data_IF_697319008783
#
_entry.id   IF_697319008783
#
_cell.length_a   1.000
_cell.length_b   1.000
_cell.length_c   1.000
_cell.angle_alpha   90.00
_cell.angle_beta   90.00
_cell.angle_gamma   90.00
#
_symmetry.space_group_name_H-M   'P 1'
#
loop_
_entity.id
_entity.type
_entity.pdbx_description
1 polymer ?
#
# COMPACT_ATOMS: atom_id res chain seq x y z
N UNK A 1 14.93 23.71 -0.84
CA UNK A 1 14.51 23.66 0.33
C UNK A 1 14.52 21.92 0.65
N UNK A 2 14.39 21.59 1.20
CA UNK A 2 14.08 20.27 1.67
C UNK A 2 12.51 19.68 2.22
N UNK A 3 12.22 19.06 1.82
CA UNK A 3 10.90 18.47 1.83
C UNK A 3 11.27 17.41 3.82
N UNK A 4 10.55 17.84 4.49
CA UNK A 4 10.22 17.41 5.37
C UNK A 4 8.80 16.56 6.04
N UNK A 5 7.94 17.06 5.05
CA UNK A 5 6.74 16.40 5.13
C UNK A 5 5.91 16.45 3.72
N UNK A 6 5.73 15.19 3.45
CA UNK A 6 4.80 14.81 1.90
C UNK A 6 3.48 14.56 2.35
N UNK A 7 2.13 14.84 2.07
CA UNK A 7 1.24 14.85 2.13
C UNK A 7 0.73 14.56 0.81
N UNK A 8 -0.09 13.43 0.55
CA UNK A 8 -0.81 13.25 -0.80
C UNK A 8 -1.77 12.17 -0.67
N UNK A 9 -2.31 12.70 0.09
CA UNK A 9 -3.86 12.05 0.78
C UNK A 9 -5.16 12.38 0.08
N UNK A 10 -5.68 11.21 -0.49
CA UNK A 10 -6.98 12.07 -1.17
C UNK A 10 -7.78 10.71 -1.00
N UNK A 11 -9.12 11.34 -0.85
CA UNK A 11 -11.10 10.62 -0.24
C UNK A 11 -11.45 10.34 -1.93
N UNK A 12 -10.85 10.75 -2.57
CA UNK A 12 -11.37 10.08 -4.01
C UNK A 12 -10.04 9.34 -5.14
N UNK A 13 -10.98 8.38 -5.75
CA UNK A 13 -10.25 7.80 -7.15
C UNK A 13 -9.88 9.11 -8.20
N UNK A 14 -10.17 10.01 -7.93
CA UNK A 14 -9.53 11.41 -9.09
C UNK A 14 -8.29 11.91 -8.51
N UNK A 15 -7.93 11.40 -7.41
CA UNK A 15 -6.42 12.22 -6.37
C UNK A 15 -5.76 11.07 -5.44
N UNK A 16 -6.09 9.74 -5.58
CA UNK A 16 -5.07 9.24 -5.46
C UNK A 16 -3.84 8.58 -6.65
N UNK A 17 -2.87 8.40 -6.04
CA UNK A 17 -1.60 8.08 -6.72
C UNK A 17 -1.27 7.04 -7.55
N UNK A 18 -1.38 6.95 -9.17
CA UNK A 18 -1.04 5.67 -9.90
C UNK A 18 0.32 5.23 -9.58
N UNK A 19 0.28 3.86 -8.96
CA UNK A 19 1.47 3.30 -9.26
C UNK A 19 2.78 3.55 -10.40
N UNK A 20 2.54 3.96 -11.51
CA UNK A 20 3.39 4.06 -12.65
C UNK A 20 3.39 5.38 -12.42
N UNK A 21 3.22 6.72 -11.49
CA UNK A 21 4.21 7.76 -11.50
C UNK A 21 5.18 7.36 -10.88
N UNK A 22 5.52 6.35 -10.12
CA UNK A 22 6.81 6.22 -9.39
C UNK A 22 7.78 5.89 -10.93
N UNK A 23 7.54 5.00 -12.18
CA UNK A 23 8.06 4.94 -13.04
C UNK A 23 9.15 6.06 -13.88
N UNK A 24 8.18 6.71 -13.45
CA UNK A 24 8.69 8.41 -13.75
C UNK A 24 10.12 8.22 -13.11
N UNK A 25 10.51 9.34 -14.19
CA UNK A 25 12.24 9.97 -13.46
C UNK A 25 11.97 10.77 -11.73
N UNK A 26 10.78 11.08 -11.77
CA UNK A 26 10.72 11.28 -9.73
C UNK A 26 11.56 9.89 -9.18
N UNK A 27 11.92 9.07 -9.77
CA UNK A 27 12.79 7.68 -8.44
C UNK A 27 13.73 7.91 -9.15
N UNK A 28 14.71 9.04 -9.53
CA UNK A 28 16.17 8.97 -10.29
C UNK A 28 16.79 9.60 -9.03
N UNK A 29 18.06 8.86 -9.12
CA UNK A 29 19.09 9.17 -7.96
C UNK A 29 19.62 10.13 -7.86
N UNK A 30 19.10 11.29 -8.67
CA UNK A 30 19.81 12.46 -8.66
C UNK A 30 19.35 13.60 -8.02
N UNK A 31 18.02 13.02 -7.68
CA UNK A 31 17.36 13.99 -6.56
C UNK A 31 17.13 13.06 -4.84
N UNK A 32 18.00 12.64 -4.28
CA UNK A 32 17.89 11.61 -3.32
C UNK A 32 18.20 12.69 -1.94
N UNK A 33 19.05 13.67 -2.06
CA UNK A 33 19.19 14.60 -1.49
C UNK A 33 18.17 15.95 -0.73
N UNK A 34 16.80 15.54 -1.78
CA UNK A 34 15.70 16.08 -1.28
C UNK A 34 14.68 15.57 -0.46
N UNK A 35 15.16 14.22 -0.83
CA UNK A 35 14.60 13.38 0.19
C UNK A 35 14.68 12.47 1.50
N UNK A 36 15.86 12.69 1.89
CA UNK A 36 16.52 12.38 2.76
C UNK A 36 16.49 13.10 4.00
N UNK A 37 15.63 13.97 3.75
CA UNK A 37 14.87 14.87 5.58
C UNK A 37 13.37 14.55 5.82
N UNK A 38 13.07 13.72 4.79
CA UNK A 38 11.45 13.06 5.17
C UNK A 38 11.32 12.61 5.97
N UNK A 39 10.35 12.77 7.09
CA UNK A 39 10.16 12.54 8.05
C UNK A 39 8.23 11.85 8.11
N UNK A 40 7.60 12.67 7.77
CA UNK A 40 5.92 11.91 7.62
C UNK A 40 6.21 11.73 6.07
N UNK A 41 5.41 10.85 5.83
CA UNK A 41 4.98 10.85 4.63
C UNK A 41 3.45 9.90 4.58
N UNK A 42 2.43 10.59 4.00
CA UNK A 42 1.04 10.45 3.63
C UNK A 42 0.85 10.18 2.28
N UNK A 43 0.08 8.78 2.09
CA UNK A 43 0.44 8.76 0.48
C UNK A 43 -0.58 7.46 0.49
N UNK A 44 -1.32 8.48 -0.55
CA UNK A 44 -3.13 7.00 -0.85
C UNK A 44 -2.26 6.52 -2.39
N UNK A 45 -2.12 5.71 -2.45
CA UNK A 45 -1.78 4.73 -3.91
C UNK A 45 -2.92 3.94 -4.42
N UNK A 46 -2.75 4.00 -5.70
CA UNK A 46 -3.85 3.40 -6.60
C UNK A 46 -3.73 2.19 -7.37
N UNK A 47 -4.19 0.83 -8.14
CA UNK A 47 -3.61 0.53 -9.53
C UNK A 47 -3.52 1.59 -10.20
N UNK A 48 -2.93 0.84 -11.71
CA UNK A 48 -2.45 2.27 -13.16
C UNK A 48 -3.93 2.57 -13.14
N UNK A 49 -4.37 3.51 -13.20
CA UNK A 49 -5.58 4.76 -13.58
C UNK A 49 -5.89 3.75 -15.34
N UNK A 50 -6.50 2.52 -15.95
CA UNK A 50 -6.82 2.38 -16.69
C UNK A 50 -7.53 3.25 -16.87
N UNK A 51 -6.94 3.88 -18.44
CA UNK A 51 -7.89 5.25 -19.21
C UNK A 51 -9.81 4.59 -19.16
N UNK A 52 -10.65 4.85 -18.82
CA UNK A 52 -11.82 4.98 -18.94
C UNK A 52 -11.87 4.50 -20.53
N UNK A 53 -12.19 3.87 -21.08
CA UNK A 53 -12.95 4.13 -22.51
C UNK A 53 -14.02 4.93 -22.35
N UNK A 54 -13.27 6.43 -23.12
CA UNK A 54 -14.33 7.43 -23.28
C UNK A 54 -15.55 6.40 -23.88
N UNK A 55 -16.76 7.22 -23.36
CA UNK A 55 -17.81 6.48 -23.85
C UNK A 55 -17.98 7.16 -25.25
N UNK A 56 -17.08 7.09 -25.71
CA UNK A 56 -17.05 7.40 -27.77
C UNK A 56 -18.55 7.18 -28.04
N UNK A 57 -19.43 8.35 -28.03
CA UNK A 57 -20.88 8.71 -28.93
C UNK A 57 -20.16 8.09 -30.40
N UNK A 58 -20.39 7.29 -30.60
CA UNK A 58 -20.58 7.07 -32.31
C UNK A 58 -19.85 7.47 -32.96
N UNK A 59 -18.67 6.68 -33.55
CA UNK A 59 -17.95 6.59 -34.72
C UNK A 59 -17.74 5.56 -35.14
N UNK A 60 -17.57 4.99 -36.12
CA UNK A 60 -17.83 3.49 -36.72
C UNK A 60 -16.20 3.72 -37.30
N UNK A 61 -14.90 3.70 -36.71
CA UNK A 61 -13.42 3.50 -37.14
C UNK A 61 -12.70 2.64 -36.29
N UNK A 62 -12.92 1.03 -36.87
CA UNK A 62 -11.81 0.08 -36.67
C UNK A 62 -10.63 0.59 -36.12
N UNK A 63 -10.30 1.23 -35.27
CA UNK A 63 -9.24 1.02 -33.98
C UNK A 63 -9.24 0.04 -33.53
N UNK A 64 -7.68 -0.59 -33.29
CA UNK A 64 -7.96 -1.80 -32.93
C UNK A 64 -8.03 -1.67 -31.06
N UNK A 65 -8.94 -2.07 -30.53
CA UNK A 65 -9.50 -2.23 -29.00
C UNK A 65 -8.12 -2.71 -28.40
N UNK A 66 -7.34 -1.74 -27.92
CA UNK A 66 -6.35 -1.91 -26.86
C UNK A 66 -6.88 -2.62 -26.22
N UNK A 67 -6.37 -3.99 -26.13
CA UNK A 67 -6.77 -5.07 -25.04
C UNK A 67 -6.17 -4.95 -24.00
N UNK A 68 -7.14 -3.93 -22.56
CA UNK A 68 -6.18 -3.66 -21.78
C UNK A 68 -6.40 -5.19 -20.72
N UNK A 69 -6.64 -6.00 -21.18
CA UNK A 69 -6.48 -7.33 -20.36
C UNK A 69 -5.41 -7.82 -20.39
N UNK A 70 -4.50 -7.71 -21.43
CA UNK A 70 -3.65 -8.05 -21.39
C UNK A 70 -1.86 -7.98 -20.69
N UNK A 71 -2.34 -6.27 -19.90
CA UNK A 71 -1.14 -5.82 -19.08
C UNK A 71 -0.77 -7.27 -17.90
N UNK A 72 0.79 -7.02 -18.89
CA UNK A 72 1.54 -8.26 -18.12
C UNK A 72 2.45 -8.32 -16.94
N UNK A 73 2.32 -9.26 -16.31
CA UNK A 73 2.68 -9.54 -14.75
C UNK A 73 4.07 -8.71 -14.56
N UNK A 74 4.62 -8.50 -15.96
CA UNK A 74 5.86 -7.80 -15.66
C UNK A 74 5.99 -6.13 -15.48
N UNK A 75 4.87 -5.51 -16.21
CA UNK A 75 4.30 -4.23 -16.12
C UNK A 75 3.82 -3.47 -14.32
N UNK A 76 3.33 -4.52 -14.25
CA UNK A 76 2.69 -4.38 -12.46
C UNK A 76 4.27 -4.48 -11.65
N UNK A 77 5.10 -6.10 -12.05
CA UNK A 77 6.57 -5.96 -11.36
C UNK A 77 7.20 -4.53 -11.25
N UNK A 78 7.52 -3.88 -12.65
CA UNK A 78 8.11 -2.82 -12.82
C UNK A 78 8.01 -1.54 -11.78
N UNK A 79 6.36 -1.35 -11.82
CA UNK A 79 5.46 -0.61 -10.82
C UNK A 79 5.58 -0.66 -9.36
N UNK A 80 5.58 -2.04 -9.37
CA UNK A 80 5.94 -2.00 -7.87
C UNK A 80 7.27 -1.76 -7.57
N UNK A 81 8.63 -2.27 -8.08
CA UNK A 81 9.73 -2.28 -8.16
C UNK A 81 9.81 -0.58 -7.89
N UNK A 82 9.31 -0.01 -8.74
CA UNK A 82 9.44 1.82 -8.98
C UNK A 82 8.99 2.46 -7.52
N UNK A 83 7.92 1.85 -6.93
CA UNK A 83 7.46 2.25 -5.48
C UNK A 83 8.37 2.07 -4.23
N UNK A 84 8.65 0.86 -4.36
CA UNK A 84 10.22 0.32 -3.34
C UNK A 84 11.07 0.94 -3.62
N UNK A 85 11.69 1.18 -5.04
CA UNK A 85 12.71 2.39 -5.12
C UNK A 85 12.45 3.68 -4.52
N UNK A 86 11.08 4.16 -4.59
CA UNK A 86 11.14 5.52 -4.18
C UNK A 86 10.94 5.06 -2.61
N UNK A 87 10.89 4.43 -1.60
CA UNK A 87 10.58 4.09 -0.27
C UNK A 87 12.19 3.97 0.37
N UNK A 88 12.89 3.27 -0.69
CA UNK A 88 14.55 3.15 -0.44
C UNK A 88 14.77 4.62 -0.45
N UNK A 89 14.87 5.85 -0.73
CA UNK A 89 15.30 6.71 -0.92
C UNK A 89 14.83 7.83 0.64
N UNK A 90 13.91 7.28 1.18
CA UNK A 90 13.11 7.56 2.17
C UNK A 90 13.45 7.06 3.99
N UNK A 91 14.42 6.24 4.07
CA UNK A 91 14.75 5.43 5.34
C UNK A 91 14.68 5.82 6.50
N UNK A 92 14.41 7.15 6.44
CA UNK A 92 14.69 8.13 8.09
C UNK A 92 13.40 8.56 8.35
N UNK A 93 12.22 8.20 7.69
CA UNK A 93 10.77 8.02 8.02
C UNK A 93 10.62 8.01 9.67
N UNK A 94 9.72 8.72 10.33
CA UNK A 94 9.32 8.39 11.51
C UNK A 94 7.78 8.60 11.21
N UNK A 95 7.09 8.90 10.44
CA UNK A 95 5.63 8.79 10.12
C UNK A 95 5.49 8.32 9.02
N UNK A 96 4.24 6.90 9.01
CA UNK A 96 4.23 6.35 7.45
C UNK A 96 2.69 6.17 7.48
N UNK A 97 1.87 6.91 6.46
CA UNK A 97 0.71 6.72 6.69
C UNK A 97 0.25 6.35 4.78
N UNK A 98 -0.16 5.15 4.82
CA UNK A 98 -0.48 4.19 3.21
C UNK A 98 -1.54 3.86 3.18
N UNK A 99 -2.37 4.23 2.62
CA UNK A 99 -3.61 4.13 1.66
C UNK A 99 -3.44 3.43 0.48
N UNK A 100 -4.43 2.16 0.29
CA UNK A 100 -4.13 1.29 -0.71
C UNK A 100 -6.05 1.57 -1.45
N UNK A 101 -6.05 2.48 -1.86
CA UNK A 101 -7.47 2.63 -2.53
C UNK A 101 -7.87 1.15 -3.43
N UNK A 102 -7.41 0.50 -3.98
CA UNK A 102 -7.97 0.04 -4.87
C UNK A 102 -8.94 -1.38 -4.92
N UNK A 103 -8.84 -1.62 -3.08
CA UNK A 103 -9.65 -2.54 -2.68
C UNK A 103 -11.26 -2.50 -2.35
N UNK A 104 -11.55 -0.85 -2.04
CA UNK A 104 -12.83 -0.54 -1.63
C UNK A 104 -13.93 -0.59 -2.55
N UNK A 105 -13.16 -0.39 -4.26
CA UNK A 105 -13.94 -0.14 -4.92
C UNK A 105 -14.22 -2.16 -5.21
N UNK A 106 -14.11 -2.85 -5.44
CA UNK A 106 -14.45 -4.20 -5.26
C UNK A 106 -15.92 -4.49 -5.09
N UNK A 107 -16.46 -3.66 -3.92
CA UNK A 107 -17.20 -3.81 -2.81
C UNK A 107 -18.93 -3.75 -3.75
N UNK A 108 -18.98 -2.57 -4.51
CA UNK A 108 -19.80 -2.27 -5.03
C UNK A 108 -20.24 -2.46 -6.55
N UNK A 109 -19.04 -3.28 -7.63
CA UNK A 109 -19.60 -3.35 -8.56
C UNK A 109 -19.24 -5.12 -8.70
N UNK A 110 -20.44 -6.14 -8.83
CA UNK A 110 -19.91 -7.28 -9.15
C UNK A 110 -18.92 -7.62 -10.50
N UNK A 111 -17.53 -7.94 -9.96
CA UNK A 111 -16.36 -8.06 -10.73
C UNK A 111 -16.85 -8.86 -12.12
N UNK A 112 -17.32 -8.56 -13.10
CA UNK A 112 -16.58 -9.42 -14.36
C UNK A 112 -14.95 -9.26 -13.92
N UNK A 113 -14.44 -10.62 -14.05
CA UNK A 113 -13.55 -11.16 -13.95
C UNK A 113 -12.41 -10.74 -14.55
N UNK A 114 -11.94 -9.27 -14.33
CA UNK A 114 -11.45 -8.58 -15.29
C UNK A 114 -10.16 -8.11 -14.41
N UNK A 115 -9.59 -8.81 -13.51
CA UNK A 115 -8.03 -8.64 -12.77
C UNK A 115 -7.51 -9.20 -13.36
N UNK A 116 -6.09 -8.42 -13.69
CA UNK A 116 -4.96 -8.86 -14.47
C UNK A 116 -4.10 -9.18 -13.53
N UNK A 117 -2.74 -9.97 -14.55
CA UNK A 117 -1.73 -10.69 -13.57
C UNK A 117 -1.15 -9.37 -12.94
N UNK A 118 -1.21 -7.97 -14.12
CA UNK A 118 -0.56 -6.96 -12.94
C UNK A 118 -1.18 -6.45 -12.00
N UNK A 119 -2.33 -6.49 -11.92
CA UNK A 119 -3.13 -5.95 -10.86
C UNK A 119 -3.20 -6.83 -9.73
N UNK A 120 -2.87 -8.01 -10.00
CA UNK A 120 -2.69 -8.67 -8.94
C UNK A 120 -1.29 -8.80 -7.96
N UNK A 121 0.03 -8.23 -8.98
CA UNK A 121 1.23 -8.20 -8.85
C UNK A 121 1.37 -6.98 -7.74
N UNK A 122 0.59 -5.60 -8.13
CA UNK A 122 0.56 -4.31 -7.82
C UNK A 122 0.21 -4.57 -6.35
N UNK A 123 -1.14 -5.12 -6.35
CA UNK A 123 -1.66 -5.47 -4.48
C UNK A 123 -0.82 -5.50 -3.85
N UNK A 124 0.11 -6.77 -3.96
CA UNK A 124 1.29 -7.07 -2.97
C UNK A 124 2.54 -6.23 -3.02
N UNK A 125 2.06 -4.50 -3.53
CA UNK A 125 3.67 -4.05 -3.36
C UNK A 125 4.11 -3.63 -1.68
N UNK A 126 2.97 -3.46 -1.00
CA UNK A 126 3.71 -3.98 0.00
C UNK A 126 4.58 -4.85 1.00
N UNK A 127 4.53 -6.06 0.50
CA UNK A 127 5.17 -7.15 0.67
C UNK A 127 6.69 -7.16 0.12
N UNK A 128 6.79 -6.54 -1.04
CA UNK A 128 7.65 -6.11 -1.13
C UNK A 128 8.71 -4.99 -0.90
N UNK A 129 7.92 -3.82 0.03
CA UNK A 129 7.90 -3.00 0.67
C UNK A 129 8.94 -3.18 2.15
N UNK A 130 7.92 -4.55 2.83
CA UNK A 130 8.47 -5.00 3.93
C UNK A 130 9.75 -5.54 3.83
N UNK A 131 10.42 -6.21 2.48
CA UNK A 131 11.14 -7.45 2.13
C UNK A 131 12.46 -6.23 1.68
N UNK A 132 12.57 -5.20 1.23
CA UNK A 132 13.33 -4.31 0.78
C UNK A 132 13.70 -3.07 1.55
N UNK A 133 12.43 -2.45 2.32
CA UNK A 133 13.15 -1.62 2.98
C UNK A 133 12.96 -1.57 4.42
N UNK A 134 13.97 -0.65 5.38
CA UNK A 134 13.71 -0.97 6.84
C UNK A 134 13.58 0.95 7.49
N UNK A 135 12.63 0.79 7.90
CA UNK A 135 12.41 1.88 9.18
C UNK A 135 12.53 2.23 10.41
N UNK A 136 13.88 2.09 10.29
CA UNK A 136 14.70 1.99 11.93
C UNK A 136 14.06 3.25 12.77
N UNK A 137 13.34 4.19 12.44
CA UNK A 137 13.02 5.34 13.27
C UNK A 137 11.78 5.76 12.79
N UNK A 138 11.22 4.64 12.29
CA UNK A 138 9.43 4.70 12.45
C UNK A 138 8.58 4.75 13.65
N UNK A 139 7.80 5.56 14.32
CA UNK A 139 7.18 5.74 15.48
C UNK A 139 5.68 5.47 15.09
N UNK A 140 5.21 6.12 14.17
CA UNK A 140 3.88 6.13 13.69
C UNK A 140 3.52 5.59 12.59
N UNK A 141 2.74 4.70 12.46
CA UNK A 141 2.31 3.68 11.51
C UNK A 141 0.90 3.31 11.03
N UNK A 142 0.51 3.90 10.07
CA UNK A 142 -0.98 3.86 9.51
C UNK A 142 -0.91 3.07 8.08
N UNK A 143 -1.42 1.86 8.04
CA UNK A 143 -1.74 1.31 7.38
C UNK A 143 -3.09 1.27 6.65
N UNK A 144 -3.77 1.18 5.38
CA UNK A 144 -4.69 1.01 5.14
C UNK A 144 -5.56 0.45 3.72
N UNK A 145 -6.16 -0.29 3.34
CA UNK A 145 -6.54 -0.90 2.39
C UNK A 145 -6.07 -1.83 1.77
N UNK A 146 -4.99 -2.42 2.82
CA UNK A 146 -3.32 -3.05 2.31
C UNK A 146 -4.12 -4.83 2.13
N UNK A 147 -3.14 -5.79 1.17
CA UNK A 147 -3.27 -6.92 1.10
C UNK A 147 -1.86 -7.11 1.37
N UNK A 148 -1.44 -8.05 2.21
CA UNK A 148 -0.47 -8.52 2.54
C UNK A 148 -0.38 -9.81 2.95
N UNK A 149 1.01 -10.65 3.14
CA UNK A 149 1.23 -11.97 4.01
C UNK A 149 1.39 -11.89 5.51
N UNK A 150 1.24 -12.44 6.05
CA UNK A 150 1.37 -12.32 7.64
C UNK A 150 2.78 -12.88 8.22
N UNK A 151 3.22 -13.00 6.34
CA UNK A 151 5.08 -12.88 7.00
C UNK A 151 5.64 -11.40 6.98
N UNK A 152 5.29 -10.63 5.54
CA UNK A 152 5.84 -9.31 5.71
C UNK A 152 5.18 -8.61 6.56
N UNK A 153 3.63 -8.18 6.82
CA UNK A 153 3.00 -7.91 7.70
C UNK A 153 4.06 -7.62 9.45
N UNK A 154 4.27 -8.87 9.88
CA UNK A 154 4.87 -9.36 10.91
C UNK A 154 6.36 -8.82 11.00
N UNK A 155 7.25 -9.06 9.76
CA UNK A 155 8.87 -8.29 9.75
C UNK A 155 9.07 -6.93 9.76
N UNK A 156 8.12 -6.11 8.81
CA UNK A 156 7.49 -4.89 9.25
C UNK A 156 7.24 -3.75 10.16
N UNK A 157 6.11 -5.00 11.79
CA UNK A 157 6.46 -4.37 12.92
C UNK A 157 7.58 -4.77 13.91
N UNK A 158 8.42 -5.89 13.50
CA UNK A 158 9.34 -5.71 14.26
C UNK A 158 10.70 -5.18 13.95
N UNK A 159 10.73 -4.62 12.97
CA UNK A 159 12.13 -4.26 12.60
C UNK A 159 12.05 -2.73 13.11
N UNK A 160 11.05 -1.36 13.22
CA UNK A 160 10.90 -0.65 13.80
C UNK A 160 11.74 -0.33 15.52
N UNK A 161 12.55 -0.28 15.73
CA UNK A 161 12.67 -0.70 16.96
C UNK A 161 11.75 0.83 17.94
N UNK A 162 11.35 1.52 17.52
CA UNK A 162 10.87 2.93 17.98
C UNK A 162 9.42 2.89 17.68
N UNK A 163 8.74 1.82 16.99
CA UNK A 163 7.85 2.28 17.06
C UNK A 163 6.82 2.02 17.92
N UNK A 164 5.58 3.23 18.37
CA UNK A 164 5.12 3.42 19.29
C UNK A 164 3.62 3.50 18.95
N UNK A 165 3.00 3.78 17.74
CA UNK A 165 1.72 3.59 17.12
C UNK A 165 1.66 2.77 15.86
N UNK A 166 0.46 1.83 15.90
CA UNK A 166 0.07 1.29 14.96
C UNK A 166 -1.63 0.99 14.51
N UNK A 167 -1.56 1.45 13.49
CA UNK A 167 -3.08 1.36 12.89
C UNK A 167 -3.16 1.00 11.49
N UNK A 168 -3.78 -0.44 11.84
CA UNK A 168 -4.08 -1.27 10.26
C UNK A 168 -6.20 -1.55 10.10
N UNK A 169 -6.13 -0.30 9.37
CA UNK A 169 -7.33 -0.64 8.94
C UNK A 169 -7.89 -1.19 7.21
N UNK A 170 -8.79 -2.19 7.38
CA UNK A 170 -8.69 -2.32 5.89
C UNK A 170 -8.13 -3.55 5.57
N UNK A 171 -7.37 -4.55 6.71
CA UNK A 171 -6.41 -4.94 6.24
C UNK A 171 -6.52 -6.47 5.65
N UNK A 172 -6.52 -7.00 4.56
CA UNK A 172 -6.82 -8.57 3.84
C UNK A 172 -5.37 -8.83 4.10
N UNK A 173 -5.18 -9.76 4.86
CA UNK A 173 -4.20 -10.80 5.48
C UNK A 173 -3.90 -12.16 4.73
N UNK A 174 -3.13 -12.80 4.07
CA UNK A 174 -3.39 -13.90 3.71
C UNK A 174 -2.02 -14.61 4.82
N UNK A 175 -2.74 -15.64 5.73
CA UNK A 175 -2.00 -16.16 6.51
C UNK A 175 -3.02 -15.59 8.26
N UNK A 176 -2.22 -16.06 9.19
CA UNK A 176 -3.05 -15.40 10.39
C UNK A 176 -2.52 -14.35 11.22
N UNK A 177 -3.90 -13.88 11.56
CA UNK A 177 -3.49 -12.59 12.79
C UNK A 177 -2.86 -13.04 13.75
N UNK A 178 -3.15 -13.70 14.18
CA UNK A 178 -2.85 -13.90 15.90
C UNK A 178 -1.05 -13.88 15.83
N UNK A 179 -0.58 -14.34 15.48
CA UNK A 179 1.06 -13.81 15.48
C UNK A 179 1.39 -12.53 15.55
N UNK A 180 0.54 -11.27 14.45
CA UNK A 180 0.53 -10.23 14.51
C UNK A 180 0.45 -9.77 15.50
N UNK A 181 -0.68 -10.26 16.24
CA UNK A 181 -1.67 -9.93 17.56
C UNK A 181 -0.79 -9.91 18.70
N UNK A 182 -0.03 -11.23 18.63
CA UNK A 182 1.00 -11.46 19.84
C UNK A 182 2.09 -10.58 19.44
N UNK A 183 2.74 -10.12 18.20
CA UNK A 183 3.74 -9.00 18.46
C UNK A 183 3.27 -7.88 18.87
N UNK A 184 2.28 -7.11 18.16
CA UNK A 184 1.14 -5.65 18.46
C UNK A 184 1.11 -5.75 20.38
N UNK A 185 1.22 -7.08 20.78
CA UNK A 185 0.56 -7.26 22.64
C UNK A 185 2.38 -7.38 23.38
N UNK A 186 3.14 -7.43 22.58
CA UNK A 186 4.48 -7.96 23.26
C UNK A 186 5.38 -6.71 24.23
N UNK A 187 5.24 -7.11 25.41
CA UNK A 187 5.85 -5.98 26.26
C UNK A 187 7.24 -5.35 25.78
N UNK A 188 7.95 -6.60 24.85
CA UNK A 188 9.20 -5.68 24.05
C UNK A 188 8.68 -4.72 22.98
N UNK A 189 7.95 -4.88 22.82
CA UNK A 189 7.24 -3.79 21.17
C UNK A 189 7.96 -2.10 21.74
N UNK A 190 8.16 -1.32 22.23
CA UNK A 190 7.83 -0.28 23.26
C UNK A 190 6.51 0.94 22.38
N UNK A 191 5.91 -0.64 21.65
CA UNK A 191 4.03 -0.23 21.08
C UNK A 191 3.37 0.25 22.68
N UNK A 192 3.01 1.93 22.49
CA UNK A 192 1.78 2.38 23.44
C UNK A 192 0.43 2.41 23.36
N UNK A 193 0.39 2.55 21.71
CA UNK A 193 -0.74 2.48 21.39
C UNK A 193 -0.69 1.47 20.00
N UNK A 194 -2.47 0.31 19.56
CA UNK A 194 -2.35 0.07 18.61
C UNK A 194 -4.21 -0.13 18.30
N UNK A 195 -4.45 0.65 16.83
CA UNK A 195 -6.28 0.23 16.74
C UNK A 195 -5.83 -0.58 15.64
N UNK A 196 -6.95 -1.25 15.44
CA UNK A 196 -7.17 -2.66 15.01
C UNK A 196 -8.68 -2.15 14.01
N UNK A 197 -9.06 -1.94 12.77
CA UNK A 197 -10.39 -1.78 12.13
C UNK A 197 -10.37 -2.37 11.08
N UNK A 198 -11.44 -3.66 10.86
CA UNK A 198 -12.16 -4.13 9.78
C UNK A 198 -10.59 -4.97 9.52
N UNK A 199 -10.36 -6.01 10.43
CA UNK A 199 -9.20 -6.75 10.05
C UNK A 199 -9.52 -8.50 9.36
N UNK A 200 -9.03 -8.35 8.15
CA UNK A 200 -9.68 -9.76 7.19
C UNK A 200 -8.46 -10.75 6.95
N UNK A 201 -8.32 -12.00 7.95
CA UNK A 201 -7.86 -13.17 7.68
C UNK A 201 -8.92 -14.43 6.48
N UNK A 202 -7.60 -14.31 5.28
CA UNK A 202 -8.48 -15.29 4.47
C UNK A 202 -9.80 -14.69 3.81
N UNK A 203 -10.03 -13.75 3.70
CA UNK A 203 -11.45 -12.61 3.09
C UNK A 203 -12.43 -13.52 3.98
N UNK A 204 -12.19 -13.66 5.86
CA UNK A 204 -13.00 -13.58 6.58
C UNK A 204 -12.56 -12.30 7.44
N UNK A 205 -13.72 -11.87 8.14
CA UNK A 205 -13.72 -10.50 8.95
C UNK A 205 -13.29 -11.02 10.69
N UNK A 206 -12.05 -10.50 11.10
CA UNK A 206 -12.05 -11.07 12.48
C UNK A 206 -12.56 -10.31 13.36
N UNK A 207 -13.45 -10.90 14.24
CA UNK A 207 -13.72 -10.36 15.65
C UNK A 207 -13.18 -10.63 16.64
N UNK A 208 -12.63 -9.84 17.33
CA UNK A 208 -11.66 -9.41 18.80
C UNK A 208 -13.17 -9.51 19.96
N UNK A 209 -13.14 -10.77 19.98
CA UNK A 209 -14.10 -10.86 21.60
C UNK A 209 -13.50 -10.57 22.66
N UNK A 210 -13.98 -9.68 23.25
CA UNK A 210 -13.44 -9.18 24.40
C UNK A 210 -14.23 -9.93 25.72
N UNK A 211 -13.38 -11.43 26.23
CA UNK A 211 -14.13 -12.02 27.59
C UNK A 211 -14.41 -10.90 28.84
N UNK A 212 -15.73 -10.50 28.50
CA UNK A 212 -16.12 -9.86 30.11
C UNK A 212 -15.75 -10.23 31.26
N UNK A 213 -14.89 -9.53 31.91
CA UNK A 213 -14.60 -10.25 33.67
C UNK A 213 -16.11 -10.29 34.12
#
# INVERSE_FOLDING_TARGET
MPIEQLHLLYRTLACSVPCCIFESPFGSVKNSSNWSRLRCLSLTLTQHARASPEVGLDEEDDEPVYDATKESTDAGNRRVQAVVNFFSLIPDIEELNLDWYGSRISRTIPARNTQTAADYAEKLFFDKISLTVSFQRLKHLTLRGLHTTQAALQNFLIVPTSLEQVHLAYTHLTGSFRPILDCLTSPDTGLTQFHLDDIYEQQKLIHFAIKGR
#
